data_IF_434629348150
#
_entry.id   IF_434629348150
#
_cell.length_a   1.000
_cell.length_b   1.000
_cell.length_c   1.000
_cell.angle_alpha   90.00
_cell.angle_beta   90.00
_cell.angle_gamma   90.00
#
_symmetry.space_group_name_H-M   'P 1'
#
loop_
_entity.id
_entity.type
_entity.pdbx_description
1 polymer ?
#
# COMPACT_ATOMS: atom_id res chain seq x y z
N UNK A 1 -15.08 0.71 -6.44
CA UNK A 1 -13.77 0.12 -6.99
C UNK A 1 -12.74 1.57 -7.08
N UNK A 2 -11.25 1.35 -6.55
CA UNK A 2 -10.52 1.89 -5.70
C UNK A 2 -9.99 2.87 -7.58
N UNK A 3 -10.33 3.85 -7.97
CA UNK A 3 -9.64 4.26 -9.56
C UNK A 3 -8.38 5.23 -9.04
N UNK A 4 -7.92 5.05 -8.28
CA UNK A 4 -6.77 6.21 -7.83
C UNK A 4 -5.61 5.47 -8.06
N UNK A 5 -4.49 5.99 -8.36
CA UNK A 5 -2.89 5.51 -8.89
C UNK A 5 -3.05 4.17 -9.61
N UNK A 6 -3.64 4.62 -10.83
CA UNK A 6 -3.02 3.78 -12.21
C UNK A 6 -2.21 3.87 -12.78
N UNK A 7 -1.20 5.03 -12.45
CA UNK A 7 0.11 5.49 -13.11
C UNK A 7 1.46 5.20 -12.03
N UNK A 8 2.18 5.09 -12.28
CA UNK A 8 3.80 4.76 -11.65
C UNK A 8 4.04 6.35 -10.70
N UNK A 9 4.07 7.10 -12.10
CA UNK A 9 3.97 8.76 -10.86
C UNK A 9 2.88 9.25 -9.79
N UNK A 10 1.73 8.66 -9.97
CA UNK A 10 0.46 8.69 -8.90
C UNK A 10 1.50 7.47 -7.70
N UNK A 11 1.51 6.65 -7.83
CA UNK A 11 1.72 5.79 -7.11
C UNK A 11 3.52 6.24 -6.48
N UNK A 12 4.06 6.87 -7.08
CA UNK A 12 5.45 7.55 -6.29
C UNK A 12 4.88 8.75 -5.66
N UNK A 13 4.24 9.27 -5.98
CA UNK A 13 3.46 10.76 -5.08
C UNK A 13 2.51 10.27 -4.12
N UNK A 14 2.24 9.29 -4.09
CA UNK A 14 1.50 8.59 -3.07
C UNK A 14 2.24 8.23 -2.11
N UNK A 15 3.32 7.28 -2.46
CA UNK A 15 4.93 7.21 -1.34
C UNK A 15 5.29 7.83 -0.70
N UNK A 16 5.36 9.00 -1.51
CA UNK A 16 6.29 9.88 -0.98
C UNK A 16 5.59 11.03 -0.21
N UNK A 17 4.05 11.25 -0.09
CA UNK A 17 3.15 11.65 0.64
C UNK A 17 3.42 10.81 2.06
N UNK A 18 3.18 9.23 2.03
CA UNK A 18 3.30 8.53 2.84
C UNK A 18 4.63 8.87 3.85
N UNK A 19 5.50 8.69 2.80
CA UNK A 19 6.48 8.96 3.81
C UNK A 19 6.88 10.16 4.31
N UNK A 20 6.71 11.38 4.50
CA UNK A 20 6.27 12.63 4.59
C UNK A 20 5.71 12.37 5.86
N UNK A 21 4.53 11.68 6.37
CA UNK A 21 3.82 11.65 7.58
C UNK A 21 4.73 10.63 8.63
N UNK A 22 6.08 9.46 8.08
CA UNK A 22 6.50 8.70 9.01
C UNK A 22 7.61 9.14 9.77
N UNK A 23 7.80 8.93 11.11
CA UNK A 23 9.04 9.20 12.06
C UNK A 23 9.70 7.37 11.94
N UNK A 24 10.59 7.30 11.20
CA UNK A 24 11.46 5.87 11.61
C UNK A 24 12.27 5.69 12.98
N UNK A 25 11.98 4.67 13.44
CA UNK A 25 13.09 4.38 14.86
C UNK A 25 14.31 3.58 14.28
N UNK A 26 15.05 2.78 15.13
CA UNK A 26 16.02 2.38 14.96
C UNK A 26 15.59 0.83 14.12
N UNK A 27 14.91 0.10 14.45
CA UNK A 27 14.19 -0.75 14.02
C UNK A 27 13.18 -0.89 12.87
N UNK A 28 13.07 -0.67 11.53
CA UNK A 28 12.08 -0.80 11.16
C UNK A 28 11.91 -1.87 9.60
N UNK A 29 10.83 -2.15 9.79
CA UNK A 29 10.08 -3.22 8.69
C UNK A 29 9.07 -3.04 7.79
N UNK A 30 9.30 -3.13 6.54
CA UNK A 30 8.00 -2.89 5.46
C UNK A 30 7.26 -4.03 4.89
N UNK A 31 6.05 -3.75 5.10
CA UNK A 31 5.33 -4.82 4.79
C UNK A 31 4.54 -4.33 3.45
N UNK A 32 3.95 -5.40 2.34
CA UNK A 32 3.44 -4.94 0.95
C UNK A 32 2.50 -5.81 0.65
N UNK A 33 1.38 -5.69 0.64
CA UNK A 33 0.35 -6.56 0.03
C UNK A 33 -0.31 -5.92 -1.38
N UNK A 34 -0.24 -6.59 -2.38
CA UNK A 34 -1.00 -6.11 -3.71
C UNK A 34 -1.67 -6.99 -4.08
N UNK A 35 -2.86 -6.60 -4.85
CA UNK A 35 -3.40 -7.68 -5.41
C UNK A 35 -2.75 -8.12 -6.73
N UNK A 36 -3.11 -9.54 -7.56
CA UNK A 36 -2.22 -10.04 -8.49
C UNK A 36 -2.37 -8.83 -9.75
N UNK A 37 -3.66 -8.06 -10.17
CA UNK A 37 -3.85 -7.33 -10.85
C UNK A 37 -3.21 -6.11 -11.02
N UNK A 38 -2.37 -5.75 -9.91
CA UNK A 38 -1.24 -4.84 -9.78
C UNK A 38 0.11 -5.13 -10.49
N UNK A 39 1.31 -4.61 -10.46
CA UNK A 39 2.44 -4.47 -11.30
C UNK A 39 2.11 -4.94 -12.96
N UNK A 40 2.58 -6.20 -13.15
CA UNK A 40 2.64 -6.40 -14.57
C UNK A 40 1.08 -6.27 -15.11
N UNK A 41 0.37 -6.68 -14.56
CA UNK A 41 -1.20 -6.52 -15.27
C UNK A 41 -1.78 -5.07 -15.39
N UNK A 42 -1.26 -3.98 -14.66
CA UNK A 42 -1.63 -2.53 -14.80
C UNK A 42 -0.98 -1.75 -15.47
N UNK A 43 0.77 -1.67 -14.90
CA UNK A 43 1.67 -1.31 -15.58
C UNK A 43 2.86 -1.49 -16.84
N UNK A 44 2.23 -2.82 -17.01
CA UNK A 44 2.83 -3.59 -18.30
C UNK A 44 4.66 -3.44 -18.03
N UNK A 45 4.97 -3.43 -15.95
CA UNK A 45 5.97 -3.71 -15.38
C UNK A 45 6.10 -4.47 -13.89
N UNK A 46 6.72 -5.68 -13.93
CA UNK A 46 7.16 -6.11 -12.91
C UNK A 46 7.43 -5.79 -11.81
N UNK A 47 6.96 -5.83 -10.33
CA UNK A 47 7.63 -4.95 -9.20
C UNK A 47 7.71 -3.88 -9.58
N UNK A 48 6.80 -3.02 -9.91
CA UNK A 48 6.25 -1.18 -9.83
C UNK A 48 6.43 -0.68 -8.24
N UNK A 49 5.61 -0.86 -7.70
CA UNK A 49 5.38 -0.60 -6.74
C UNK A 49 6.71 -0.64 -5.25
N UNK A 50 6.95 -1.61 -5.11
CA UNK A 50 8.31 -2.53 -4.30
C UNK A 50 9.43 -1.91 -4.83
N UNK A 51 9.21 -1.51 -6.08
CA UNK A 51 10.85 -0.60 -6.77
C UNK A 51 10.45 0.66 -6.16
N UNK A 52 9.59 1.31 -6.28
CA UNK A 52 9.05 2.93 -5.97
C UNK A 52 9.32 2.56 -4.28
N UNK A 53 8.81 2.05 -3.67
CA UNK A 53 9.38 1.54 -2.27
C UNK A 53 10.79 1.62 -1.98
N UNK A 54 11.50 0.76 -2.48
CA UNK A 54 12.74 0.70 -2.57
C UNK A 54 13.30 1.88 -2.92
N UNK A 55 13.22 2.44 -3.94
CA UNK A 55 13.64 3.79 -3.71
C UNK A 55 14.05 5.25 -2.93
N UNK A 56 12.38 5.39 -2.13
CA UNK A 56 11.98 6.21 -1.04
C UNK A 56 12.63 5.52 0.28
N UNK A 57 12.61 4.60 0.58
CA UNK A 57 13.05 3.67 1.97
C UNK A 57 14.08 2.48 1.54
N UNK A 58 15.34 3.12 1.15
CA UNK A 58 16.63 2.15 1.04
C UNK A 58 16.89 0.93 2.08
N UNK A 59 16.56 1.30 3.55
CA UNK A 59 16.96 0.82 4.37
C UNK A 59 16.22 0.11 4.86
N UNK A 60 14.85 -0.04 4.68
CA UNK A 60 13.93 -0.49 5.15
C UNK A 60 13.37 -1.98 4.03
N UNK A 61 14.07 -3.37 5.18
CA UNK A 61 13.36 -4.33 4.23
C UNK A 61 12.13 -4.44 4.08
N UNK A 62 11.36 -5.05 3.13
CA UNK A 62 10.27 -5.08 2.31
C UNK A 62 10.06 -6.44 1.80
N UNK A 63 8.73 -7.43 2.57
CA UNK A 63 8.36 -8.46 2.87
C UNK A 63 7.17 -8.45 2.30
N UNK A 64 6.36 -9.62 1.51
CA UNK A 64 4.48 -9.86 1.32
C UNK A 64 4.59 -10.58 0.62
N UNK A 65 3.24 -10.24 0.13
CA UNK A 65 2.33 -11.26 -1.13
C UNK A 65 1.87 -10.72 -1.84
N UNK A 66 1.30 -11.55 -2.91
CA UNK A 66 0.51 -11.39 -3.97
C UNK A 66 -0.69 -11.87 -3.23
N UNK A 67 -2.06 -11.52 -3.48
CA UNK A 67 -3.41 -11.76 -3.32
C UNK A 67 -4.68 -11.60 -4.38
N UNK A 68 -5.49 -11.82 -4.20
CA UNK A 68 -6.70 -11.82 -5.22
C UNK A 68 -7.65 -10.70 -4.91
N UNK A 69 -7.11 -9.60 -3.75
CA UNK A 69 -7.91 -8.34 -3.24
C UNK A 69 -7.01 -8.24 -2.04
N UNK A 70 -7.85 -6.94 -1.32
CA UNK A 70 -7.44 -6.81 0.16
C UNK A 70 -8.52 -6.48 1.29
N UNK A 71 -8.70 -6.84 2.20
CA UNK A 71 -9.96 -6.32 3.62
C UNK A 71 -9.29 -5.67 4.53
N UNK A 72 -9.97 -4.53 4.11
CA UNK A 72 -9.30 -3.56 5.01
C UNK A 72 -10.16 -2.35 5.00
N UNK A 73 -9.80 -1.14 6.21
CA UNK A 73 -10.17 0.26 5.95
C UNK A 73 -9.06 1.27 6.31
N UNK A 74 -9.16 2.47 5.54
CA UNK A 74 -8.28 3.11 6.03
C UNK A 74 -7.47 3.91 7.69
N UNK A 75 -8.92 4.31 7.85
CA UNK A 75 -9.51 4.23 9.77
C UNK A 75 -10.30 3.32 10.17
N UNK A 76 -9.77 3.18 11.86
CA UNK A 76 -10.76 2.62 12.61
C UNK A 76 -12.25 3.60 12.38
N UNK A 77 -13.50 2.77 11.94
CA UNK A 77 -14.64 3.39 11.66
C UNK A 77 -14.96 4.18 12.83
N UNK A 78 -15.62 5.62 13.06
CA UNK A 78 -15.98 6.07 14.42
C UNK A 78 -17.73 5.76 14.25
N UNK A 79 -17.96 5.21 13.07
CA UNK A 79 -19.60 5.25 12.83
C UNK A 79 -19.99 3.82 13.22
N UNK A 80 -21.17 3.47 13.53
CA UNK A 80 -21.71 2.35 13.96
C UNK A 80 -21.54 1.66 12.64
N UNK A 81 -22.06 -0.02 12.70
CA UNK A 81 -21.52 -1.04 12.18
C UNK A 81 -22.27 -0.95 10.61
N UNK A 82 -24.32 -0.16 10.81
CA UNK A 82 -24.99 -0.41 9.93
C UNK A 82 -25.25 0.29 9.02
N UNK A 83 -24.09 0.93 8.34
CA UNK A 83 -24.18 1.57 7.19
C UNK A 83 -23.69 0.42 5.65
N UNK A 84 -24.68 -0.02 5.12
CA UNK A 84 -24.80 -0.94 4.18
C UNK A 84 -23.58 -0.68 2.90
N UNK A 85 -22.31 0.37 3.31
CA UNK A 85 -22.33 0.87 1.98
C UNK A 85 -20.29 0.76 2.36
N UNK A 86 -20.01 0.19 3.28
CA UNK A 86 -18.87 0.34 3.32
C UNK A 86 -17.79 -0.76 3.19
N UNK A 87 -17.57 -0.83 1.45
CA UNK A 87 -17.09 -2.38 0.91
C UNK A 87 -15.41 -2.21 1.24
N UNK A 88 -15.32 -3.01 2.69
CA UNK A 88 -13.95 -3.35 2.93
C UNK A 88 -12.82 -4.38 1.99
N UNK A 89 -13.21 -4.20 1.03
CA UNK A 89 -13.10 -5.36 -0.46
C UNK A 89 -11.79 -3.95 -1.11
N UNK A 90 -11.32 -4.16 -1.12
CA UNK A 90 -10.25 -3.12 -2.23
C UNK A 90 -10.10 -4.24 -3.10
N UNK A 91 -10.50 -3.97 -4.05
CA UNK A 91 -10.52 -4.84 -5.86
C UNK A 91 -8.97 -4.25 -6.39
N UNK A 92 -7.98 -4.49 -6.86
CA UNK A 92 -6.79 -3.66 -7.96
C UNK A 92 -6.40 -2.98 -6.69
N UNK A 93 -6.10 -3.41 -5.18
CA UNK A 93 -5.07 -2.01 -4.59
C UNK A 93 -3.36 -2.72 -4.34
N UNK A 94 -2.75 -1.45 -3.31
CA UNK A 94 -1.79 -1.88 -3.21
C UNK A 94 -1.40 -1.15 -1.27
N UNK A 95 -1.29 -2.54 -0.60
CA UNK A 95 -1.52 -1.83 1.13
C UNK A 95 0.37 -1.92 1.29
N UNK A 96 0.87 -0.59 1.60
CA UNK A 96 1.66 -0.48 3.03
C UNK A 96 1.65 -0.38 4.12
N UNK A 97 2.31 -1.50 5.44
CA UNK A 97 2.46 -1.07 6.18
C UNK A 97 3.81 -0.90 6.63
N UNK A 98 4.61 -0.06 7.76
CA UNK A 98 5.32 0.23 8.38
C UNK A 98 5.52 0.19 9.38
N UNK A 99 6.46 -0.93 10.10
CA UNK A 99 6.41 -1.38 11.64
C UNK A 99 7.67 -0.76 12.10
N UNK A 100 7.88 0.36 12.99
CA UNK A 100 9.01 0.69 13.70
C UNK A 100 8.91 1.17 15.42
N UNK A 101 10.06 0.92 15.51
CA UNK A 101 10.23 0.37 17.14
C UNK A 101 11.71 0.40 17.65
N UNK A 102 12.11 0.86 19.05
CA UNK A 102 13.41 0.95 19.36
C UNK A 102 13.19 2.55 19.65
#
# INVERSE_FOLDING_TARGET
MDESYKTKELVEQRLKLFKSHISLKKHSMGFMFACCERGENMFNERNVESSIFKKLFPDIPLVGCFGDGEFGETTIPTKSFNDKKNFWYHERSTVFLIITYG
#
